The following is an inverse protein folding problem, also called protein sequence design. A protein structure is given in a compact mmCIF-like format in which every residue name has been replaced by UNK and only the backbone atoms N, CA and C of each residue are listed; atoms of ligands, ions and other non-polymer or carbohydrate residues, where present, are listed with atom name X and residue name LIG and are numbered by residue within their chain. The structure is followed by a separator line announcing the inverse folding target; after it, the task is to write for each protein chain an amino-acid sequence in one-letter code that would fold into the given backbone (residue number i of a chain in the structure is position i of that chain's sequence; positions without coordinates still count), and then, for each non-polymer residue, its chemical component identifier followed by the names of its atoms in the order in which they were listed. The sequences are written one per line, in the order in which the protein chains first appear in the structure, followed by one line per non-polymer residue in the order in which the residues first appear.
data_IF_993370921928
#
_entry.id   IF_993370921928
#
_cell.length_a   1.000
_cell.length_b   1.000
_cell.length_c   1.000
_cell.angle_alpha   90.00
_cell.angle_beta   90.00
_cell.angle_gamma   90.00
#
_symmetry.space_group_name_H-M   'P 1'
#
loop_
_entity.id
_entity.type
_entity.pdbx_description
1 polymer ?
#
# COMPACT_ATOMS: atom_id res chain seq x y z
N UNK A 1 -4.04 10.50 34.64
CA UNK A 1 -3.12 10.19 33.32
C UNK A 1 -3.36 8.78 33.17
N UNK A 2 -4.37 7.95 32.25
CA UNK A 2 -4.11 6.64 31.85
C UNK A 2 -5.03 7.02 30.07
N UNK A 3 -3.55 7.21 29.40
CA UNK A 3 -4.61 7.38 27.70
C UNK A 3 -4.68 6.33 27.39
N UNK A 4 -6.04 5.23 27.82
CA UNK A 4 -6.22 4.14 27.52
C UNK A 4 -5.87 4.28 25.48
N UNK A 5 -4.50 3.63 25.02
CA UNK A 5 -4.67 3.37 23.77
C UNK A 5 -5.09 2.06 23.78
N UNK A 6 -6.29 2.39 23.26
CA UNK A 6 -6.95 1.64 22.10
C UNK A 6 -6.31 0.36 21.51
N UNK A 7 -5.80 -0.71 21.58
CA UNK A 7 -5.68 -1.37 20.51
C UNK A 7 -6.18 -0.76 18.78
N UNK A 8 -5.57 0.19 18.05
CA UNK A 8 -5.52 0.85 16.35
C UNK A 8 -5.96 -1.08 16.11
N UNK A 9 -7.34 -0.88 15.75
CA UNK A 9 -7.38 -2.11 14.85
C UNK A 9 -6.72 -2.30 13.99
N UNK A 10 -6.23 -3.46 13.53
CA UNK A 10 -4.86 -3.89 12.85
C UNK A 10 -5.58 -3.95 11.79
N UNK A 11 -6.27 -2.92 11.06
CA UNK A 11 -6.69 -2.91 9.80
C UNK A 11 -5.51 -3.46 8.92
N UNK A 12 -5.76 -4.46 7.84
CA UNK A 12 -4.69 -4.57 7.17
C UNK A 12 -4.74 -3.02 6.13
N UNK A 13 -3.48 -2.58 6.45
CA UNK A 13 -2.44 -1.28 5.98
C UNK A 13 -2.27 -1.64 4.59
N UNK A 14 -2.75 -0.10 3.88
CA UNK A 14 -1.75 -0.03 2.27
C UNK A 14 -0.64 0.17 2.60
N UNK A 15 0.42 -0.49 2.26
CA UNK A 15 1.84 -0.03 1.82
C UNK A 15 1.79 0.16 0.82
N UNK A 16 1.58 0.28 -0.15
CA UNK A 16 1.84 0.61 -1.64
C UNK A 16 0.47 0.69 -2.65
N UNK A 17 0.23 1.63 -3.71
CA UNK A 17 0.02 1.67 -5.02
C UNK A 17 0.56 1.05 -6.16
N UNK A 18 -0.15 0.59 -7.33
CA UNK A 18 0.69 0.42 -8.54
C UNK A 18 -0.60 0.90 -9.49
N UNK A 19 0.19 1.91 -10.00
CA UNK A 19 -0.07 3.16 -11.02
C UNK A 19 0.33 2.51 -12.50
N UNK A 20 -0.92 2.14 -13.19
CA UNK A 20 -0.44 2.14 -15.07
C UNK A 20 -0.76 3.50 -14.96
N UNK A 21 0.04 3.88 -16.29
CA UNK A 21 0.79 5.31 -16.50
C UNK A 21 0.04 4.84 -18.36
N UNK A 22 -1.26 5.68 -18.53
CA UNK A 22 -0.84 5.02 -19.88
C UNK A 22 -1.92 6.79 -20.37
N UNK A 23 -0.90 7.15 -21.38
CA UNK A 23 -1.72 8.23 -22.40
C UNK A 23 -1.58 9.79 -21.69
N UNK A 24 -0.85 9.62 -20.38
CA UNK A 24 -1.27 11.09 -19.63
C UNK A 24 -1.98 10.88 -18.46
N UNK A 25 -2.94 9.27 -18.38
CA UNK A 25 -3.77 9.24 -17.09
C UNK A 25 -3.08 8.10 -16.38
N UNK A 26 -3.61 8.23 -14.82
CA UNK A 26 -2.89 7.24 -13.90
C UNK A 26 -4.12 6.40 -13.69
N UNK A 27 -3.95 5.02 -13.33
CA UNK A 27 -4.84 3.82 -12.96
C UNK A 27 -4.06 2.94 -12.17
N UNK A 28 -4.81 2.90 -10.99
CA UNK A 28 -4.60 2.12 -10.29
C UNK A 28 -5.10 0.90 -10.26
N UNK A 29 -3.92 -0.21 -10.35
CA UNK A 29 -3.90 -1.41 -11.06
C UNK A 29 -3.61 -2.62 -9.78
N UNK A 30 -3.43 -2.08 -8.69
CA UNK A 30 -3.01 -2.41 -7.92
C UNK A 30 -2.91 -1.93 -6.17
N UNK A 31 -3.00 -2.87 -5.33
CA UNK A 31 -2.61 -2.46 -4.22
C UNK A 31 -1.66 -3.48 -3.24
N UNK A 32 -0.97 -2.88 -2.39
CA UNK A 32 0.19 -4.37 -1.60
C UNK A 32 -0.51 -3.63 -0.49
N UNK A 33 -0.83 -4.44 0.35
CA UNK A 33 -1.66 -4.32 1.85
C UNK A 33 -0.23 -5.35 2.59
N UNK A 34 -0.19 -4.79 3.81
CA UNK A 34 0.75 -5.12 4.99
C UNK A 34 -0.49 -5.72 5.69
N UNK A 35 -0.18 -7.29 5.80
CA UNK A 35 -1.82 -7.66 7.15
C UNK A 35 -1.08 -7.76 8.41
N UNK A 36 -1.92 -8.02 8.98
CA UNK A 36 -1.78 -8.42 10.74
C UNK A 36 -0.68 -8.68 11.59
N UNK A 37 -0.54 -9.57 10.66
CA UNK A 37 1.31 -10.88 11.05
C UNK A 37 2.67 -10.27 10.37
N UNK A 38 2.18 -9.02 9.54
CA UNK A 38 3.43 -8.58 8.78
C UNK A 38 3.70 -8.87 7.56
N UNK A 39 2.93 -9.87 7.06
CA UNK A 39 2.81 -10.35 5.60
C UNK A 39 2.82 -9.10 4.38
N UNK A 40 2.82 -9.48 3.35
CA UNK A 40 2.25 -8.33 2.32
C UNK A 40 1.29 -9.52 1.46
N UNK A 41 0.33 -8.83 0.87
CA UNK A 41 -1.04 -9.61 -0.11
C UNK A 41 -1.02 -8.26 -1.20
N UNK A 42 -0.34 -8.51 -2.20
CA UNK A 42 -1.06 -7.49 -3.42
C UNK A 42 -2.71 -8.17 -4.03
N UNK A 43 -3.57 -7.17 -3.92
CA UNK A 43 -4.64 -7.13 -4.61
C UNK A 43 -4.44 -6.65 -5.60
N UNK A 44 -5.23 -7.49 -7.38
CA UNK A 44 -5.07 -6.59 -8.55
C UNK A 44 -6.36 -6.57 -8.28
N UNK A 45 -6.67 -5.22 -8.93
CA UNK A 45 -7.52 -4.56 -9.51
C UNK A 45 -8.05 -4.45 -10.55
N UNK A 46 -7.35 -4.78 -11.35
CA UNK A 46 -7.34 -5.15 -12.97
C UNK A 46 -7.02 -6.55 -13.22
N UNK A 47 -7.25 -7.60 -14.17
CA UNK A 47 -6.96 -8.88 -14.62
C UNK A 47 -5.53 -8.90 -15.11
N UNK A 48 -4.65 -9.76 -14.29
CA UNK A 48 -3.03 -9.01 -14.13
C UNK A 48 -2.60 -9.21 -15.42
N UNK A 49 -3.15 -10.09 -16.79
CA UNK A 49 -3.13 -10.17 -17.69
C UNK A 49 -3.51 -9.21 -19.25
N UNK A 50 -3.93 -8.25 -18.27
CA UNK A 50 -3.75 -6.85 -18.96
C UNK A 50 -2.95 -6.08 -18.91
N UNK A 51 -2.04 -6.24 -17.41
CA UNK A 51 -1.02 -5.65 -17.36
C UNK A 51 0.03 -5.41 -18.44
N UNK A 52 0.39 -3.80 -19.06
CA UNK A 52 1.33 -3.78 -20.25
C UNK A 52 1.93 -2.18 -20.13
N UNK A 53 2.93 -1.81 -20.65
CA UNK A 53 3.75 -0.71 -20.46
C UNK A 53 4.52 -0.52 -18.71
N UNK A 54 4.30 0.85 -18.61
CA UNK A 54 5.71 1.15 -17.19
C UNK A 54 3.82 1.59 -15.80
N UNK A 55 4.87 0.75 -14.88
CA UNK A 55 3.93 1.10 -13.65
C UNK A 55 4.76 1.45 -12.48
N UNK A 56 4.23 2.62 -12.00
CA UNK A 56 4.66 3.14 -11.35
C UNK A 56 3.78 3.00 -9.76
N UNK A 57 5.06 2.73 -8.62
CA UNK A 57 4.76 2.74 -7.40
C UNK A 57 4.52 4.07 -6.33
N UNK A 58 3.33 3.45 -5.76
CA UNK A 58 3.44 4.79 -4.75
C UNK A 58 3.43 4.17 -3.27
N UNK A 59 4.69 4.64 -2.42
CA UNK A 59 4.51 4.37 -1.10
C UNK A 59 3.50 4.90 -0.69
N UNK A 60 2.47 4.27 0.59
CA UNK A 60 1.72 4.86 0.95
C UNK A 60 1.86 4.83 2.37
N UNK A 61 2.65 4.11 3.42
CA UNK A 61 3.49 3.92 4.21
C UNK A 61 4.33 4.87 4.59
N UNK A 62 4.32 6.12 5.27
CA UNK A 62 6.05 6.83 5.17
C UNK A 62 6.72 5.48 6.40
N UNK A 63 7.88 5.48 6.04
CA UNK A 63 8.74 4.75 7.06
C UNK A 63 8.84 5.02 8.25
N UNK A 64 8.73 4.15 9.13
CA UNK A 64 8.69 4.55 10.67
C UNK A 64 10.42 5.22 11.15
N UNK A 65 9.90 6.70 11.02
CA UNK A 65 11.02 7.97 11.41
C UNK A 65 11.19 7.03 12.68
N UNK A 66 12.94 7.14 11.96
CA UNK A 66 13.76 6.23 12.95
C UNK A 66 13.92 7.55 14.37
N UNK A 67 13.77 6.81 15.30
CA UNK A 67 14.10 7.53 16.51
C UNK A 67 15.21 8.07 16.64
N UNK A 68 15.86 9.02 16.29
CA UNK A 68 16.40 10.06 16.53
C UNK A 68 17.41 10.29 17.99
N UNK A 69 18.89 10.05 17.39
CA UNK A 69 19.70 9.57 18.60
C UNK A 69 19.37 9.91 19.97
#
# INVERSE_FOLDING_TARGET
MEDVVRPKSKSPTIDRRLWRIDRGDRELVAERHRTVNGRFRTVWLVPEETLRGVLWVEVVEEAPVDPSP
#
